data_IF_844240251234
#
_entry.id   IF_844240251234
#
_cell.length_a   1.000
_cell.length_b   1.000
_cell.length_c   1.000
_cell.angle_alpha   90.00
_cell.angle_beta   90.00
_cell.angle_gamma   90.00
#
_symmetry.space_group_name_H-M   'P 1'
#
loop_
_entity.id
_entity.type
_entity.pdbx_description
1 polymer ?
#
# COMPACT_ATOMS: atom_id res chain seq x y z
N UNK A 1 -67.10 -1.39 -7.51
CA UNK A 1 -65.94 -1.30 -6.61
C UNK A 1 -64.76 -1.65 -8.17
N UNK A 2 -64.13 -0.83 -7.91
CA UNK A 2 -62.63 -1.25 -8.76
C UNK A 2 -61.30 -1.31 -7.58
N UNK A 3 -60.96 -2.19 -8.16
CA UNK A 3 -59.99 -2.61 -7.34
C UNK A 3 -58.24 -2.01 -7.59
N UNK A 4 -57.92 -0.99 -7.77
CA UNK A 4 -56.59 -0.54 -8.16
C UNK A 4 -55.55 -1.52 -7.41
N UNK A 5 -55.08 -2.49 -8.07
CA UNK A 5 -53.74 -3.04 -7.68
C UNK A 5 -52.70 -2.07 -7.85
N UNK A 6 -52.48 -1.74 -6.97
CA UNK A 6 -50.85 -1.28 -6.72
C UNK A 6 -49.92 -2.00 -7.20
N UNK A 7 -49.17 -2.00 -8.23
CA UNK A 7 -47.43 -2.73 -8.70
C UNK A 7 -46.53 -1.89 -7.86
N UNK A 8 -45.93 -2.52 -7.12
CA UNK A 8 -44.66 -2.08 -6.55
C UNK A 8 -43.53 -2.35 -7.27
N UNK A 9 -43.29 -1.40 -7.78
CA UNK A 9 -41.89 -0.86 -9.27
C UNK A 9 -40.68 -1.67 -7.99
N UNK A 10 -40.14 -2.90 -7.86
CA UNK A 10 -38.92 -3.23 -7.42
C UNK A 10 -38.29 -2.57 -7.93
N UNK A 11 -37.53 -1.41 -7.89
CA UNK A 11 -36.38 -0.93 -8.51
C UNK A 11 -35.12 -1.58 -8.09
N UNK A 12 -34.62 -2.25 -9.11
CA UNK A 12 -33.12 -3.13 -9.37
C UNK A 12 -32.29 -2.86 -8.68
N UNK A 13 -31.95 -3.11 -7.10
CA UNK A 13 -30.36 -2.76 -6.67
C UNK A 13 -29.16 -2.86 -7.37
N UNK A 14 -28.75 -2.18 -7.91
CA UNK A 14 -27.72 -1.63 -8.95
C UNK A 14 -26.64 -2.54 -8.15
N UNK A 15 -26.23 -4.12 -8.84
CA UNK A 15 -25.16 -4.59 -8.15
C UNK A 15 -23.81 -3.19 -7.86
N UNK A 16 -22.95 -3.60 -7.46
CA UNK A 16 -21.73 -2.64 -7.11
C UNK A 16 -20.43 -3.56 -7.85
N UNK A 17 -20.08 -2.90 -8.53
CA UNK A 17 -19.13 -3.25 -9.94
C UNK A 17 -18.03 -1.82 -9.52
N UNK A 18 -16.74 -2.50 -9.80
CA UNK A 18 -15.17 -1.56 -9.79
C UNK A 18 -15.27 -0.75 -11.16
N UNK A 19 -14.72 0.21 -11.40
CA UNK A 19 -14.78 1.58 -11.82
C UNK A 19 -13.18 1.88 -11.82
N UNK A 20 -12.37 1.80 -13.18
CA UNK A 20 -11.52 1.99 -13.41
C UNK A 20 -10.87 3.20 -14.15
N UNK A 21 -9.93 4.04 -13.86
CA UNK A 21 -10.04 5.60 -14.70
C UNK A 21 -8.53 5.97 -14.72
N UNK A 22 -7.70 5.83 -15.54
CA UNK A 22 -6.48 6.53 -15.95
C UNK A 22 -7.14 8.04 -16.25
N UNK A 23 -5.88 8.86 -15.10
CA UNK A 23 -6.34 10.27 -15.62
C UNK A 23 -4.71 10.96 -15.36
N UNK A 24 -3.93 11.12 -16.19
CA UNK A 24 -2.79 11.38 -16.37
C UNK A 24 -2.32 9.92 -16.55
N UNK A 25 -0.89 10.36 -15.46
CA UNK A 25 -0.57 9.24 -14.82
C UNK A 25 -0.75 8.51 -13.39
N UNK A 26 -2.02 8.66 -13.23
CA UNK A 26 -2.72 8.10 -12.02
C UNK A 26 -3.71 7.26 -12.64
N UNK A 27 -4.00 6.27 -11.71
CA UNK A 27 -4.99 5.24 -12.50
C UNK A 27 -5.88 5.14 -10.83
N UNK A 28 -7.04 5.81 -11.34
CA UNK A 28 -8.07 6.03 -10.03
C UNK A 28 -8.83 4.86 -9.94
N UNK A 29 -9.03 3.87 -8.82
CA UNK A 29 -10.13 3.20 -8.57
C UNK A 29 -10.81 3.00 -7.74
N UNK A 30 -11.99 2.62 -8.30
CA UNK A 30 -13.30 3.35 -7.16
C UNK A 30 -14.52 1.55 -7.28
N UNK A 31 -15.28 2.10 -6.49
CA UNK A 31 -16.00 0.58 -6.46
C UNK A 31 -17.86 1.13 -6.09
N UNK A 32 -18.35 1.07 -6.49
CA UNK A 32 -19.69 1.56 -6.24
C UNK A 32 -20.85 0.57 -7.35
N UNK A 33 -21.58 2.15 -7.37
CA UNK A 33 -22.92 1.73 -8.74
C UNK A 33 -23.88 3.00 -8.62
N UNK A 34 -24.28 2.88 -10.25
CA UNK A 34 -25.16 3.57 -10.29
C UNK A 34 -23.95 5.51 -10.70
N UNK A 35 -24.40 5.88 -10.39
CA UNK A 35 -23.36 7.56 -10.21
C UNK A 35 -23.03 7.77 -9.00
N UNK A 36 -22.69 6.53 -8.15
CA UNK A 36 -21.64 6.30 -7.03
C UNK A 36 -20.71 5.75 -6.68
N UNK A 37 -19.78 5.89 -7.33
CA UNK A 37 -18.33 5.26 -7.32
C UNK A 37 -17.68 5.95 -6.57
N UNK A 38 -17.53 5.87 -5.13
CA UNK A 38 -16.47 6.02 -4.71
C UNK A 38 -14.89 5.87 -4.72
N UNK A 39 -13.82 6.79 -4.67
CA UNK A 39 -12.11 6.44 -4.93
C UNK A 39 -12.06 5.42 -3.85
N UNK A 40 -11.21 3.97 -3.57
CA UNK A 40 -10.62 3.54 -2.69
C UNK A 40 -9.54 3.18 -3.26
N UNK A 41 -8.88 3.37 -4.43
CA UNK A 41 -7.48 3.02 -4.19
C UNK A 41 -6.75 3.92 -5.49
N UNK A 42 -5.31 4.36 -5.80
CA UNK A 42 -4.70 5.37 -6.47
C UNK A 42 -3.46 4.38 -6.49
N UNK A 43 -3.15 3.92 -8.00
CA UNK A 43 -1.71 3.73 -8.28
C UNK A 43 -1.07 4.83 -8.63
N UNK A 44 0.05 5.57 -9.10
CA UNK A 44 0.71 6.52 -9.98
C UNK A 44 1.59 5.81 -10.60
N UNK A 45 1.20 6.09 -11.67
CA UNK A 45 2.30 4.81 -13.07
C UNK A 45 3.68 5.92 -13.15
N UNK A 46 3.80 6.52 -12.88
CA UNK A 46 5.20 7.75 -12.87
C UNK A 46 6.38 7.05 -11.78
N UNK A 47 5.70 6.35 -9.99
CA UNK A 47 6.72 6.17 -9.50
C UNK A 47 5.98 4.70 -8.79
N UNK A 48 4.96 4.03 -8.89
CA UNK A 48 4.61 3.02 -8.48
C UNK A 48 4.08 2.48 -7.39
N UNK A 49 3.94 4.13 -7.22
CA UNK A 49 2.82 4.53 -5.61
C UNK A 49 1.92 4.27 -5.75
N UNK A 50 1.16 3.02 -4.63
CA UNK A 50 0.02 2.84 -4.51
C UNK A 50 -0.82 2.94 -3.11
N UNK A 51 -1.80 3.93 -3.23
CA UNK A 51 -2.36 3.86 -1.82
C UNK A 51 -4.12 3.54 -1.80
N UNK A 52 -4.38 3.16 -0.78
CA UNK A 52 -5.60 2.54 -0.93
C UNK A 52 -6.10 2.96 0.42
N UNK A 53 -7.31 3.81 0.77
CA UNK A 53 -8.31 4.17 2.12
C UNK A 53 -9.38 2.87 2.21
N UNK A 54 -9.88 2.84 3.15
CA UNK A 54 -10.37 1.79 4.34
C UNK A 54 -11.95 2.05 3.65
N UNK A 55 -12.29 3.64 3.86
CA UNK A 55 -13.62 4.23 3.42
C UNK A 55 -13.48 5.44 2.72
N UNK A 56 -14.55 6.34 1.99
CA UNK A 56 -14.55 7.14 1.01
C UNK A 56 -14.71 8.39 2.00
N UNK A 57 -14.52 8.01 3.28
CA UNK A 57 -14.14 9.68 4.20
C UNK A 57 -12.99 9.37 4.53
N UNK A 58 -12.28 8.51 4.79
CA UNK A 58 -10.98 8.43 5.21
C UNK A 58 -9.94 9.51 3.93
N UNK A 59 -8.70 9.80 4.82
CA UNK A 59 -7.65 10.61 4.16
C UNK A 59 -6.75 9.59 3.39
N UNK A 60 -6.13 9.90 2.68
CA UNK A 60 -5.02 8.78 2.03
C UNK A 60 -3.84 8.25 2.23
N UNK A 61 -3.27 9.35 3.34
CA UNK A 61 -2.19 8.56 4.47
C UNK A 61 -1.23 8.08 3.70
N UNK A 62 -0.51 7.07 4.13
CA UNK A 62 0.81 6.07 4.25
C UNK A 62 0.46 5.49 2.64
N UNK A 63 1.41 5.56 1.59
CA UNK A 63 1.41 4.77 0.68
C UNK A 63 2.61 3.69 0.57
N UNK A 64 2.33 3.10 -0.22
CA UNK A 64 3.06 1.37 -0.44
C UNK A 64 4.27 2.07 -1.86
N UNK A 65 5.27 1.13 -1.88
CA UNK A 65 5.80 1.19 -3.04
C UNK A 65 5.66 0.06 -3.28
N UNK A 66 5.22 -0.78 -4.36
CA UNK A 66 4.83 -1.59 -5.12
C UNK A 66 6.13 -2.63 -6.08
N UNK A 67 7.19 -1.49 -6.62
CA UNK A 67 8.31 -2.16 -7.06
C UNK A 67 9.15 -2.17 -5.93
N UNK A 68 10.12 -2.90 -6.20
CA UNK A 68 10.76 -3.61 -5.60
C UNK A 68 11.93 -2.18 -5.27
N UNK A 69 12.67 -2.03 -3.65
CA UNK A 69 13.90 -1.11 -3.69
C UNK A 69 14.90 -1.82 -3.21
N UNK A 70 15.72 -1.21 -3.75
CA UNK A 70 17.12 -2.08 -3.33
C UNK A 70 18.82 -0.97 -3.65
N UNK A 71 19.72 -1.36 -2.76
CA UNK A 71 21.02 -0.91 -2.93
C UNK A 71 21.32 -1.14 -4.05
N UNK A 72 22.34 -1.12 -4.64
CA UNK A 72 23.53 -1.67 -5.80
C UNK A 72 24.25 -0.50 -6.11
N UNK A 73 26.07 -0.79 -6.01
CA UNK A 73 26.67 0.41 -6.25
C UNK A 73 26.86 1.23 -5.80
N UNK A 74 26.22 1.23 -4.63
CA UNK A 74 26.42 2.40 -3.72
C UNK A 74 25.15 3.57 -3.91
N UNK A 75 24.36 3.33 -5.02
CA UNK A 75 23.02 4.26 -5.64
C UNK A 75 21.96 3.04 -4.61
N UNK A 76 20.99 3.83 -4.35
CA UNK A 76 19.62 3.42 -3.76
C UNK A 76 18.58 3.54 -5.03
N UNK A 77 17.71 2.54 -5.14
CA UNK A 77 16.98 2.76 -6.51
C UNK A 77 15.07 2.31 -5.59
N UNK A 78 14.27 3.29 -5.70
CA UNK A 78 13.05 3.39 -5.29
C UNK A 78 12.15 3.78 -5.73
N UNK A 79 10.97 3.05 -6.36
CA UNK A 79 10.11 3.60 -7.13
C UNK A 79 10.36 4.02 -8.79
N UNK A 80 9.69 3.60 -9.66
CA UNK A 80 9.81 3.26 -11.21
C UNK A 80 8.45 3.68 -11.64
N UNK A 81 8.51 4.11 -12.85
CA UNK A 81 7.44 4.00 -14.09
C UNK A 81 7.21 2.83 -14.35
N UNK A 82 5.67 2.44 -14.12
CA UNK A 82 5.01 1.24 -14.39
C UNK A 82 3.80 1.35 -15.53
N UNK A 83 3.87 0.39 -16.37
CA UNK A 83 2.31 -0.02 -17.15
C UNK A 83 1.38 -0.56 -16.30
N UNK A 84 0.09 -0.44 -16.43
CA UNK A 84 -0.71 -1.00 -15.79
C UNK A 84 -1.80 -1.73 -17.07
N UNK A 85 -2.57 -2.49 -16.68
CA UNK A 85 -3.59 -3.23 -17.76
C UNK A 85 -4.51 -4.06 -16.03
N UNK A 86 -5.71 -4.05 -16.81
CA UNK A 86 -6.89 -4.53 -15.57
C UNK A 86 -8.00 -5.07 -16.26
N UNK A 87 -8.69 -6.17 -14.93
CA UNK A 87 -10.04 -6.77 -15.40
C UNK A 87 -10.29 -7.33 -14.35
N UNK A 88 -11.66 -7.14 -14.12
CA UNK A 88 -12.51 -7.97 -13.30
C UNK A 88 -12.84 -9.49 -13.23
N UNK A 89 -12.36 -9.96 -12.43
CA UNK A 89 -12.63 -11.62 -12.43
C UNK A 89 -13.56 -11.75 -11.16
N UNK A 90 -14.68 -12.61 -11.41
CA UNK A 90 -15.64 -12.91 -10.19
C UNK A 90 -16.03 -11.16 -9.54
N UNK A 91 -15.90 -10.96 -8.43
CA UNK A 91 -15.82 -9.40 -7.86
C UNK A 91 -14.14 -8.75 -7.55
N UNK A 92 -13.46 -9.52 -7.98
CA UNK A 92 -12.33 -8.79 -7.64
C UNK A 92 -11.62 -8.37 -8.82
N UNK A 93 -11.01 -7.43 -8.99
CA UNK A 93 -10.73 -6.10 -9.64
C UNK A 93 -8.70 -6.92 -9.75
N UNK A 94 -8.31 -7.21 -10.76
CA UNK A 94 -6.95 -7.80 -11.20
C UNK A 94 -6.50 -6.70 -11.89
N UNK A 95 -5.27 -6.03 -11.28
CA UNK A 95 -3.89 -5.67 -12.01
C UNK A 95 -2.83 -5.99 -12.16
N UNK A 96 -2.65 -5.99 -13.35
CA UNK A 96 -1.06 -6.23 -13.56
C UNK A 96 -0.39 -5.11 -14.04
N UNK A 97 0.43 -5.16 -13.60
CA UNK A 97 1.32 -4.06 -13.23
C UNK A 97 3.20 -4.41 -13.53
N UNK A 98 3.91 -3.99 -14.33
CA UNK A 98 5.22 -4.01 -14.86
C UNK A 98 5.84 -2.90 -15.04
N UNK A 99 7.28 -2.73 -14.59
CA UNK A 99 8.19 -1.94 -14.48
C UNK A 99 9.75 -2.04 -15.16
N UNK A 100 10.59 -1.33 -15.47
CA UNK A 100 11.78 -1.42 -14.92
C UNK A 100 12.44 -1.04 -14.18
N UNK A 101 13.09 -1.25 -12.98
CA UNK A 101 14.15 -0.48 -12.38
C UNK A 101 15.33 -0.92 -12.13
N UNK A 102 16.82 -0.01 -12.52
CA UNK A 102 17.75 -0.01 -13.23
C UNK A 102 17.75 -1.10 -14.25
N UNK A 103 18.39 -2.51 -13.98
CA UNK A 103 18.46 -3.60 -15.09
C UNK A 103 17.24 -4.53 -14.91
N UNK A 104 16.78 -4.45 -13.35
CA UNK A 104 15.76 -5.43 -13.25
C UNK A 104 13.98 -5.08 -13.73
N UNK A 105 13.53 -5.79 -14.67
CA UNK A 105 11.96 -6.22 -15.52
C UNK A 105 11.52 -6.91 -13.98
N UNK A 106 10.13 -6.25 -13.49
CA UNK A 106 9.03 -6.37 -12.41
C UNK A 106 8.13 -6.48 -13.31
N UNK A 107 7.52 -7.75 -13.08
CA UNK A 107 5.55 -7.81 -13.07
C UNK A 107 5.17 -8.38 -11.87
N UNK A 108 3.90 -7.68 -11.73
CA UNK A 108 3.43 -7.90 -10.49
C UNK A 108 1.94 -8.46 -10.79
N UNK A 109 1.05 -8.78 -10.07
CA UNK A 109 -0.54 -8.82 -9.80
C UNK A 109 -0.99 -8.67 -8.88
N UNK A 110 -1.85 -7.25 -8.58
CA UNK A 110 -2.34 -6.39 -7.63
C UNK A 110 -3.58 -6.96 -7.66
N UNK A 111 -4.66 -7.77 -6.74
CA UNK A 111 -5.66 -8.41 -6.61
C UNK A 111 -6.73 -7.85 -5.21
N UNK A 112 -7.46 -6.87 -5.60
CA UNK A 112 -7.89 -6.28 -4.82
C UNK A 112 -9.61 -6.65 -4.87
N UNK A 113 -10.15 -7.29 -3.36
CA UNK A 113 -11.47 -7.22 -2.88
C UNK A 113 -12.07 -6.20 -2.82
N UNK A 114 -13.46 -6.30 -3.32
CA UNK A 114 -14.69 -5.55 -2.68
C UNK A 114 -14.35 -4.30 -1.12
N UNK A 115 -14.04 -3.76 -1.25
CA UNK A 115 -13.97 -2.76 0.45
C UNK A 115 -15.08 -3.41 1.16
N UNK A 116 -14.97 -4.11 2.48
CA UNK A 116 -15.80 -4.42 3.41
C UNK A 116 -15.88 -2.85 4.09
N UNK A 117 -16.74 -3.08 5.28
CA UNK A 117 -17.10 -2.05 6.08
C UNK A 117 -15.23 -2.00 7.12
N UNK A 118 -15.39 -0.85 6.96
CA UNK A 118 -13.84 -0.28 7.45
C UNK A 118 -12.33 -1.21 7.17
N UNK A 119 -12.35 -1.64 6.04
CA UNK A 119 -11.31 -2.22 5.49
C UNK A 119 -10.98 -2.76 4.14
N UNK A 120 -10.09 -2.55 3.72
CA UNK A 120 -9.91 -2.29 2.24
C UNK A 120 -8.57 -3.75 1.40
N UNK A 121 -8.90 -4.28 1.01
CA UNK A 121 -7.88 -5.58 0.76
C UNK A 121 -7.26 -5.69 -0.58
N UNK A 122 -5.90 -5.50 -0.84
CA UNK A 122 -5.36 -6.34 -2.18
C UNK A 122 -4.33 -6.90 -1.32
N UNK A 123 -4.09 -8.12 -2.42
CA UNK A 123 -3.22 -9.14 -2.15
C UNK A 123 -2.26 -9.12 -3.29
N UNK A 124 -0.88 -8.53 -3.11
CA UNK A 124 0.15 -8.57 -4.21
C UNK A 124 0.72 -9.68 -4.33
N UNK A 125 1.01 -10.51 -5.49
CA UNK A 125 2.16 -11.46 -6.38
C UNK A 125 2.78 -10.99 -6.55
N UNK A 126 4.17 -11.50 -7.11
CA UNK A 126 5.24 -11.59 -8.59
C UNK A 126 4.87 -12.47 -9.22
N UNK A 127 4.63 -11.56 -10.49
CA UNK A 127 4.82 -12.70 -11.78
C UNK A 127 5.79 -13.10 -12.35
N UNK A 128 6.71 -12.12 -12.51
CA UNK A 128 8.17 -12.33 -12.93
C UNK A 128 8.80 -11.51 -12.41
N UNK A 129 10.38 -11.97 -12.63
CA UNK A 129 11.76 -11.07 -12.20
C UNK A 129 13.03 -11.44 -13.00
N UNK A 130 12.86 -10.83 -14.10
CA UNK A 130 13.94 -10.81 -14.77
C UNK A 130 15.19 -9.61 -15.07
N UNK A 131 16.42 -9.85 -15.01
CA UNK A 131 17.42 -8.99 -15.11
C UNK A 131 18.32 -9.70 -14.06
N UNK A 132 19.50 -9.01 -13.62
CA UNK A 132 20.51 -9.23 -12.43
C UNK A 132 20.69 -7.89 -11.85
N UNK A 133 21.23 -7.97 -10.76
CA UNK A 133 21.99 -6.75 -10.40
C UNK A 133 22.83 -7.28 -9.06
N UNK A 134 23.55 -6.43 -8.25
CA UNK A 134 24.88 -6.89 -7.33
C UNK A 134 23.86 -6.21 -6.49
N UNK A 135 23.57 -6.74 -5.31
CA UNK A 135 23.23 -6.06 -4.14
C UNK A 135 24.22 -5.31 -3.09
N UNK A 136 24.12 -4.33 -2.42
CA UNK A 136 25.51 -3.81 -1.71
C UNK A 136 24.87 -4.53 -0.32
N UNK A 137 26.21 -4.58 0.00
CA UNK A 137 26.19 -5.65 1.42
C UNK A 137 25.66 -4.43 2.41
N UNK A 138 24.29 -4.39 2.81
CA UNK A 138 22.98 -3.68 3.64
C UNK A 138 22.39 -4.56 4.14
N UNK A 139 22.88 -4.96 5.30
CA UNK A 139 21.88 -5.62 6.08
C UNK A 139 20.52 -4.75 6.68
N UNK A 140 19.36 -5.65 6.54
CA UNK A 140 17.94 -5.33 6.77
C UNK A 140 17.71 -3.93 5.61
N UNK A 141 18.72 -3.61 4.89
CA UNK A 141 18.06 -2.69 3.33
C UNK A 141 18.29 -3.04 2.25
N UNK A 142 19.20 -4.22 1.87
CA UNK A 142 19.84 -4.53 0.50
C UNK A 142 18.50 -4.53 -0.67
N UNK A 143 17.59 -5.38 -0.49
CA UNK A 143 16.77 -5.81 -1.24
C UNK A 143 15.04 -5.68 -0.16
N UNK A 144 14.33 -4.53 -1.03
CA UNK A 144 13.09 -4.40 0.21
C UNK A 144 11.83 -4.43 -1.08
N UNK A 145 11.02 -5.94 -1.33
CA UNK A 145 10.11 -6.69 -1.89
C UNK A 145 9.26 -5.70 -1.90
N UNK A 146 9.03 -4.99 -0.81
CA UNK A 146 7.70 -3.99 0.00
C UNK A 146 8.44 -3.06 0.60
N UNK A 147 7.89 -1.64 0.25
CA UNK A 147 8.14 -0.52 1.54
C UNK A 147 6.74 0.16 1.29
N UNK A 148 6.66 1.05 2.84
CA UNK A 148 5.88 2.00 2.91
C UNK A 148 6.55 3.24 3.15
N UNK A 149 5.52 4.66 2.33
CA UNK A 149 6.29 5.95 2.52
C UNK A 149 5.24 6.75 3.18
N UNK A 150 5.54 7.10 4.17
CA UNK A 150 4.75 7.95 4.94
C UNK A 150 5.21 9.02 5.55
N UNK A 151 4.60 10.36 6.19
CA UNK A 151 4.85 11.62 6.42
C UNK A 151 4.54 11.43 8.21
N UNK A 152 5.56 11.99 8.74
CA UNK A 152 5.11 12.45 10.30
C UNK A 152 6.44 13.36 10.56
N UNK A 153 6.12 14.40 10.34
CA UNK A 153 7.07 15.65 11.28
C UNK A 153 6.92 16.21 12.76
N UNK A 154 5.67 15.49 13.49
CA UNK A 154 5.23 15.83 14.88
C UNK A 154 4.19 15.17 15.39
N UNK A 155 3.96 15.10 16.92
CA UNK A 155 3.48 14.39 17.43
C UNK A 155 1.74 15.05 17.29
N UNK A 156 1.84 16.21 16.48
CA UNK A 156 0.64 16.78 15.91
C UNK A 156 0.45 16.63 14.45
N UNK A 157 1.53 16.57 13.58
CA UNK A 157 1.34 16.41 11.86
C UNK A 157 2.02 15.54 11.45
N UNK A 158 1.05 14.05 11.34
CA UNK A 158 1.73 13.04 10.83
C UNK A 158 0.53 12.50 9.53
N UNK A 159 0.72 11.72 8.85
CA UNK A 159 -0.18 10.28 8.14
C UNK A 159 -0.14 9.25 9.12
N UNK A 160 1.21 8.60 9.53
CA UNK A 160 1.28 7.73 10.31
C UNK A 160 2.02 8.30 11.32
N UNK A 161 1.33 7.44 12.83
CA UNK A 161 1.56 8.04 14.04
C UNK A 161 3.10 6.94 14.40
N UNK A 162 2.72 5.92 14.46
CA UNK A 162 3.77 4.87 15.06
C UNK A 162 4.10 3.96 13.70
N UNK A 163 5.10 3.06 14.07
CA UNK A 163 5.25 1.90 13.20
C UNK A 163 4.80 0.51 14.40
N UNK A 164 4.66 -0.72 13.28
CA UNK A 164 4.36 -1.62 14.37
C UNK A 164 5.01 -2.97 13.42
N UNK A 165 5.74 -4.29 14.40
CA UNK A 165 5.83 -5.08 13.70
C UNK A 165 5.19 -6.66 14.39
N UNK A 166 4.66 -7.24 14.23
CA UNK A 166 4.12 -8.11 14.86
C UNK A 166 2.87 -7.46 15.55
N UNK A 167 2.95 -7.62 16.88
CA UNK A 167 2.41 -7.34 17.96
C UNK A 167 3.27 -6.06 18.58
N UNK A 168 4.47 -5.34 18.46
CA UNK A 168 4.81 -4.13 19.05
C UNK A 168 4.62 -3.30 18.17
N UNK A 169 4.16 -2.21 18.67
CA UNK A 169 4.61 -0.16 18.65
C UNK A 169 6.12 -0.32 18.74
N UNK A 170 6.46 0.77 17.66
CA UNK A 170 7.75 1.37 17.64
C UNK A 170 7.28 2.66 17.46
N UNK A 171 7.65 3.89 18.10
CA UNK A 171 7.35 5.44 17.92
C UNK A 171 8.52 5.52 16.41
N UNK A 172 8.18 6.74 15.89
CA UNK A 172 8.79 7.30 15.01
C UNK A 172 9.40 8.55 15.03
N UNK A 173 11.03 8.35 15.40
CA UNK A 173 12.05 9.41 16.05
C UNK A 173 11.65 10.57 14.74
N UNK A 174 12.13 12.02 15.36
CA UNK A 174 12.57 13.02 14.69
C UNK A 174 13.38 12.71 13.17
N UNK A 175 14.58 11.83 13.52
CA UNK A 175 15.40 11.29 12.57
C UNK A 175 15.92 10.09 12.92
N UNK A 176 16.27 9.10 11.55
CA UNK A 176 16.86 7.78 11.94
C UNK A 176 15.85 6.81 12.53
N UNK A 177 16.91 5.53 12.89
CA UNK A 177 16.41 4.28 12.50
C UNK A 177 14.81 4.33 13.34
N UNK A 178 13.91 3.62 12.69
CA UNK A 178 12.63 3.50 13.32
C UNK A 178 12.99 1.99 14.82
N UNK A 179 13.33 1.07 13.70
CA UNK A 179 14.15 -0.04 14.61
C UNK A 179 15.55 -0.14 14.47
N UNK A 180 16.36 -0.14 15.11
CA UNK A 180 18.11 -0.93 15.23
C UNK A 180 17.70 -2.26 16.57
N UNK A 181 18.39 -3.13 16.45
CA UNK A 181 18.37 -3.57 15.11
C UNK A 181 17.37 -4.49 14.72
N UNK A 182 17.18 -4.76 12.94
CA UNK A 182 15.90 -4.84 12.40
C UNK A 182 15.58 -6.06 12.94
N UNK A 183 14.06 -6.39 12.96
CA UNK A 183 13.45 -7.12 13.36
C UNK A 183 13.44 -7.85 12.52
N UNK A 184 12.84 -9.89 12.43
CA UNK A 184 12.47 -10.74 12.11
C UNK A 184 11.17 -10.86 12.03
N UNK A 185 10.14 -10.53 11.22
CA UNK A 185 8.63 -10.38 11.40
C UNK A 185 8.13 -10.90 9.59
N UNK A 186 6.72 -11.14 9.54
CA UNK A 186 5.70 -11.36 8.81
C UNK A 186 4.57 -10.51 8.89
N UNK A 187 4.32 -9.33 9.59
CA UNK A 187 3.42 -8.67 9.75
C UNK A 187 3.89 -7.30 10.58
N UNK A 188 3.57 -6.20 9.65
CA UNK A 188 4.37 -5.12 9.96
C UNK A 188 3.40 -3.97 9.34
N UNK A 189 3.46 -2.27 9.79
CA UNK A 189 3.14 -1.44 9.51
C UNK A 189 3.18 -0.34 9.79
N UNK A 190 2.17 0.95 9.18
CA UNK A 190 2.04 2.20 9.77
C UNK A 190 1.15 2.37 10.36
N UNK A 191 0.67 3.12 11.74
CA UNK A 191 -0.56 3.12 12.19
C UNK A 191 -1.25 4.38 11.90
N UNK A 192 -2.29 4.70 11.15
CA UNK A 192 -2.85 6.11 10.84
C UNK A 192 -3.64 6.74 11.61
N UNK A 193 -4.32 7.54 11.29
CA UNK A 193 -5.59 8.04 12.36
C UNK A 193 -5.60 9.33 12.20
N UNK A 194 -6.18 9.81 13.11
CA UNK A 194 -6.31 11.56 12.88
C UNK A 194 -5.20 12.75 13.83
N UNK A 195 -5.30 13.52 12.72
CA UNK A 195 -3.74 14.62 13.28
C UNK A 195 -5.05 15.90 13.19
N UNK A 196 -3.60 16.92 13.63
CA UNK A 196 -4.10 18.25 12.77
C UNK A 196 -3.72 18.44 11.22
N UNK A 197 -3.40 17.33 10.29
CA UNK A 197 -3.15 17.77 9.23
C UNK A 197 -3.90 16.58 7.93
N UNK A 198 -4.18 15.63 8.69
CA UNK A 198 -5.11 14.43 8.00
C UNK A 198 -5.84 14.01 8.85
N UNK A 199 -7.23 14.07 8.49
CA UNK A 199 -8.31 13.15 9.23
C UNK A 199 -8.78 11.63 8.63
N UNK A 200 -8.28 10.78 9.64
CA UNK A 200 -8.84 9.04 9.57
C UNK A 200 -7.53 8.78 7.93
N UNK A 201 -6.45 8.90 8.17
CA UNK A 201 -5.62 8.41 7.70
C UNK A 201 -5.66 7.19 8.23
N UNK A 202 -5.23 5.77 6.59
CA UNK A 202 -5.65 4.39 7.23
C UNK A 202 -4.62 4.15 7.57
N UNK A 203 -4.48 3.14 8.88
CA UNK A 203 -3.19 1.93 9.03
C UNK A 203 -2.87 1.48 8.19
N UNK A 204 -2.31 1.38 7.64
CA UNK A 204 -1.69 0.56 6.09
C UNK A 204 -0.89 -0.60 7.33
N UNK A 205 -0.92 -1.76 7.06
CA UNK A 205 -0.85 -3.48 6.68
C UNK A 205 0.19 -3.94 5.64
N UNK A 206 1.14 -4.63 5.96
CA UNK A 206 1.85 -5.55 5.15
C UNK A 206 1.99 -7.26 5.92
N UNK A 207 1.19 -7.92 5.58
CA UNK A 207 1.34 -9.53 5.98
C UNK A 207 2.12 -10.00 4.73
N UNK A 208 3.45 -10.38 5.07
CA UNK A 208 3.92 -11.59 4.03
C UNK A 208 3.70 -12.65 4.40
N UNK A 209 3.54 -13.08 2.81
CA UNK A 209 3.39 -14.59 2.68
C UNK A 209 4.32 -15.72 2.10
N UNK A 210 5.45 -14.92 2.47
CA UNK A 210 6.67 -15.88 1.84
C UNK A 210 7.18 -16.96 3.23
N UNK A 211 7.80 -18.03 2.22
CA UNK A 211 8.18 -18.93 3.10
C UNK A 211 9.18 -18.65 4.46
N UNK A 212 9.86 -17.35 4.31
CA UNK A 212 10.86 -16.95 4.98
C UNK A 212 10.67 -15.50 5.60
N UNK A 213 10.37 -15.50 7.04
CA UNK A 213 10.31 -13.99 7.26
C UNK A 213 12.05 -13.34 6.96
N UNK A 214 11.51 -12.03 6.63
CA UNK A 214 11.99 -10.72 6.64
C UNK A 214 12.53 -10.33 7.74
N UNK A 215 13.66 -9.07 7.90
CA UNK A 215 13.97 -8.33 7.99
C UNK A 215 13.11 -6.96 8.22
N UNK A 216 12.60 -6.60 9.33
CA UNK A 216 11.86 -5.70 9.11
C UNK A 216 12.50 -4.25 9.69
N UNK A 217 12.52 -2.82 9.29
CA UNK A 217 13.09 -1.64 10.11
C UNK A 217 12.65 -0.47 9.04
N UNK A 218 13.17 0.68 9.54
CA UNK A 218 12.38 1.88 8.64
C UNK A 218 13.78 3.07 9.06
N UNK A 219 13.19 3.71 8.65
CA UNK A 219 14.20 5.31 8.39
C UNK A 219 13.17 6.56 8.45
N UNK A 220 13.44 7.52 9.45
CA UNK A 220 12.80 8.85 9.11
C UNK A 220 13.96 9.53 9.28
N UNK A 221 13.78 9.72 8.08
CA UNK A 221 14.64 11.66 7.63
C UNK A 221 14.53 12.70 7.97
N UNK A 222 14.80 13.55 8.65
CA UNK A 222 13.96 14.63 8.66
C UNK A 222 13.48 15.37 8.16
N UNK A 223 12.65 16.13 8.50
CA UNK A 223 11.88 16.86 7.61
C UNK A 223 10.74 17.51 8.31
N UNK A 224 10.45 18.69 8.02
CA UNK A 224 9.55 19.87 8.67
C UNK A 224 8.51 20.27 7.65
N UNK A 225 8.17 19.29 6.90
CA UNK A 225 8.05 19.50 5.58
C UNK A 225 6.54 18.52 5.15
N UNK A 226 5.06 18.86 5.52
CA UNK A 226 4.35 17.55 5.85
C UNK A 226 3.96 17.53 4.35
N UNK A 227 4.77 17.91 3.77
CA UNK A 227 4.56 17.26 1.57
C UNK A 227 5.46 16.03 1.71
N UNK A 228 6.51 16.16 2.47
CA UNK A 228 7.46 15.02 2.44
C UNK A 228 7.34 13.89 3.02
N UNK A 229 7.36 12.74 2.56
CA UNK A 229 6.71 11.56 2.97
C UNK A 229 8.56 11.18 3.29
N UNK A 230 8.77 11.75 4.67
CA UNK A 230 9.84 11.44 5.62
C UNK A 230 10.01 10.02 6.12
N UNK A 231 9.05 9.06 6.37
CA UNK A 231 8.57 7.91 7.00
C UNK A 231 9.30 6.87 5.92
N UNK A 232 10.07 6.30 5.98
CA UNK A 232 10.13 4.87 5.24
C UNK A 232 10.17 3.64 6.07
N UNK A 233 9.68 2.63 5.81
CA UNK A 233 9.24 1.32 6.64
C UNK A 233 9.13 0.39 5.62
N UNK A 234 9.96 -0.49 5.93
CA UNK A 234 9.88 -1.80 5.01
C UNK A 234 10.20 -2.97 5.51
N UNK A 235 10.49 -4.33 4.68
CA UNK A 235 10.25 -5.13 4.59
C UNK A 235 11.66 -5.93 3.99
N UNK A 236 12.89 -6.46 4.10
CA UNK A 236 14.49 -6.35 3.80
C UNK A 236 14.69 -8.25 3.87
N UNK A 237 15.62 -8.42 2.57
CA UNK A 237 16.35 -9.84 2.13
C UNK A 237 17.79 -9.02 1.56
N UNK A 238 18.75 -9.66 2.24
CA UNK A 238 20.20 -9.95 1.80
C UNK A 238 20.29 -9.90 0.47
N UNK A 239 19.39 -10.81 -0.18
CA UNK A 239 19.60 -11.33 -1.45
C UNK A 239 18.40 -11.02 -2.29
N UNK A 240 18.49 -10.81 -3.67
CA UNK A 240 17.87 -10.52 -4.71
C UNK A 240 16.79 -11.69 -4.85
N UNK A 241 15.76 -11.23 -4.19
CA UNK A 241 14.35 -12.21 -4.20
C UNK A 241 13.48 -11.92 -5.86
N UNK A 242 13.10 -13.34 -6.42
CA UNK A 242 12.72 -13.85 -8.02
C UNK A 242 11.41 -13.95 -7.50
N UNK A 243 11.17 -14.10 -6.49
CA UNK A 243 9.83 -13.94 -6.14
C UNK A 243 8.84 -13.44 -5.13
N UNK A 244 7.85 -12.88 -4.57
CA UNK A 244 7.41 -12.73 -2.84
C UNK A 244 5.97 -12.44 -3.05
N UNK A 245 5.25 -12.58 -2.33
CA UNK A 245 3.98 -12.53 -2.43
C UNK A 245 3.66 -11.89 -0.50
N UNK A 246 2.20 -10.90 -0.75
CA UNK A 246 2.09 -10.06 0.37
C UNK A 246 0.49 -9.81 0.38
N UNK A 247 0.11 -9.59 1.60
CA UNK A 247 -1.37 -8.96 1.59
C UNK A 247 -1.09 -7.97 2.45
N UNK A 248 -1.77 -6.41 1.26
CA UNK A 248 -2.03 -5.39 1.99
C UNK A 248 -3.04 -4.45 2.97
N UNK A 249 -3.49 -4.12 3.79
CA UNK A 249 -4.65 -4.14 4.49
C UNK A 249 -5.00 -2.63 4.72
N UNK A 250 -5.51 -1.74 4.21
CA UNK A 250 -6.04 -0.48 4.64
C UNK A 250 -7.18 -0.68 5.69
N UNK A 251 -6.86 -0.13 7.11
CA UNK A 251 -8.48 -0.74 8.37
C UNK A 251 -8.06 0.64 9.06
N UNK A 252 -9.79 1.36 9.68
CA UNK A 252 -9.57 2.21 10.44
C UNK A 252 -8.64 2.45 12.05
N UNK A 253 -8.11 0.67 12.17
CA UNK A 253 -7.59 0.91 13.76
C UNK A 253 -6.67 -0.01 13.09
N UNK A 254 -5.69 -0.48 13.97
CA UNK A 254 -4.79 -1.67 14.30
C UNK A 254 -5.37 -2.29 15.38
N UNK A 255 -5.15 -3.41 15.01
CA UNK A 255 -5.83 -4.39 16.05
C UNK A 255 -4.99 -4.37 17.57
N UNK A 256 -4.24 -3.85 17.90
CA UNK A 256 -3.01 -3.59 19.00
C UNK A 256 -3.62 -2.22 19.62
N UNK A 257 -4.73 -1.71 19.39
CA UNK A 257 -5.22 -0.40 20.04
C UNK A 257 -6.66 -0.73 20.89
N UNK A 258 -6.54 -1.90 21.19
CA UNK A 258 -7.25 -2.12 22.74
C UNK A 258 -6.54 -1.74 23.52
#
# INVERSE_FOLDING_TARGET
>A
MAVCAFALLVQPVLAQTWLVRQRGTVLEIAYGSGSHFPQYAALHLDSSYFRMVYSPQSGWGTSMILMPAFWSGGRYYQGTPVTASWRTEGSDLLLLISGTIASLRVSLEVRLSPPAKNSFIARVRTLNVTGNIALDNRPAEAFKPVMLSSMHVSTTQWDARVAYVEGRIYDLPSSGWVIYPAKTGSRFGLIGGTSRWKTNAPTMEVVLRQPRALQVTGWVTYSTNPNDDNVGFWAASAQLLRAWQYTLRATVTHPVGR
#
